data_IF_226700133022
#
_entry.id   IF_226700133022
#
_cell.length_a   1.000
_cell.length_b   1.000
_cell.length_c   1.000
_cell.angle_alpha   90.00
_cell.angle_beta   90.00
_cell.angle_gamma   90.00
#
_symmetry.space_group_name_H-M   'P 1'
#
loop_
_entity.id
_entity.type
_entity.pdbx_description
1 polymer ?
#
# COMPACT_ATOMS: atom_id res chain seq x y z
N UNK A 1 49.66 10.72 36.24
CA UNK A 1 49.06 11.11 35.47
C UNK A 1 47.58 11.67 34.83
N UNK A 2 47.57 12.39 34.76
CA UNK A 2 46.25 13.32 34.42
C UNK A 2 45.92 12.79 33.00
N UNK A 3 44.84 12.44 32.45
CA UNK A 3 44.26 12.35 31.08
C UNK A 3 42.71 12.71 31.51
N UNK A 4 42.59 13.36 30.67
CA UNK A 4 41.55 14.19 30.49
C UNK A 4 40.65 13.22 28.72
N UNK A 5 39.27 13.36 29.17
CA UNK A 5 38.25 13.39 27.76
C UNK A 5 36.87 13.32 28.61
N UNK A 6 36.07 14.76 28.26
CA UNK A 6 35.50 15.68 27.23
C UNK A 6 34.19 14.89 27.05
N UNK A 7 33.30 15.38 27.46
CA UNK A 7 31.90 15.56 26.98
C UNK A 7 31.56 15.15 25.73
N UNK A 8 30.44 14.72 25.35
CA UNK A 8 29.66 14.87 23.96
C UNK A 8 28.68 14.43 24.70
N UNK A 9 27.17 15.25 24.53
CA UNK A 9 25.90 14.85 25.10
C UNK A 9 25.34 14.67 23.47
N UNK A 10 25.04 13.23 23.09
CA UNK A 10 23.92 13.26 22.07
C UNK A 10 22.80 13.00 22.30
N UNK A 11 22.22 14.45 22.61
CA UNK A 11 20.41 14.42 22.27
C UNK A 11 20.19 14.11 21.10
N UNK A 12 19.83 12.78 20.79
CA UNK A 12 19.04 12.91 19.26
C UNK A 12 17.61 13.61 20.04
N UNK A 13 17.49 14.97 19.40
CA UNK A 13 16.08 15.69 19.14
C UNK A 13 15.56 14.67 17.46
N UNK A 14 15.10 13.26 18.16
CA UNK A 14 13.72 13.12 17.50
C UNK A 14 12.88 13.72 16.76
N UNK A 15 12.64 14.24 15.78
CA UNK A 15 11.84 15.53 15.42
C UNK A 15 10.49 14.29 15.33
N UNK A 16 9.83 14.57 16.51
CA UNK A 16 7.99 13.75 16.37
C UNK A 16 7.80 15.20 15.26
N UNK A 17 8.09 14.73 13.88
CA UNK A 17 6.66 14.94 12.92
C UNK A 17 5.63 14.72 13.34
N UNK A 18 4.77 15.53 14.21
CA UNK A 18 3.55 15.94 14.29
C UNK A 18 2.72 15.73 13.01
N UNK A 19 2.28 14.42 13.14
CA UNK A 19 1.30 13.81 11.85
C UNK A 19 0.42 14.19 12.41
N UNK A 20 -0.56 15.01 12.26
CA UNK A 20 -2.06 14.99 12.38
C UNK A 20 -2.51 13.80 12.17
N UNK A 21 -3.15 13.35 13.20
CA UNK A 21 -3.78 12.24 12.95
C UNK A 21 -5.16 12.34 11.99
N UNK A 22 -4.43 12.17 10.70
CA UNK A 22 -5.91 12.44 9.82
C UNK A 22 -6.42 10.90 10.07
N UNK A 23 -7.82 10.89 10.89
CA UNK A 23 -8.55 10.06 10.79
C UNK A 23 -8.55 9.62 9.61
N UNK A 24 -8.21 7.92 10.10
CA UNK A 24 -8.58 7.06 8.89
C UNK A 24 -10.19 6.88 8.86
N UNK A 25 -9.98 7.03 7.17
CA UNK A 25 -11.71 6.65 6.34
C UNK A 25 -12.05 5.28 6.41
N UNK A 26 -11.16 4.56 5.68
CA UNK A 26 -11.12 3.11 5.69
C UNK A 26 -10.16 2.35 6.29
N UNK A 27 -10.14 1.00 6.76
CA UNK A 27 -9.22 -0.14 7.06
C UNK A 27 -9.06 -0.98 6.33
N UNK A 28 -7.43 -1.29 5.81
CA UNK A 28 -7.24 -2.26 4.93
C UNK A 28 -6.99 -3.48 5.87
N UNK A 29 -7.30 -4.88 5.30
CA UNK A 29 -7.02 -6.02 5.66
C UNK A 29 -6.00 -7.01 4.71
N UNK A 30 -5.43 -7.95 4.71
CA UNK A 30 -5.11 -8.76 4.15
C UNK A 30 -4.41 -8.36 2.86
N UNK A 31 -4.22 -7.24 2.61
CA UNK A 31 -3.83 -6.77 1.34
C UNK A 31 -2.61 -7.74 1.01
N UNK A 32 -2.70 -7.74 -0.51
CA UNK A 32 -1.53 -8.70 -1.17
C UNK A 32 -1.71 -8.02 -2.76
N UNK A 33 -0.86 -8.10 -3.32
CA UNK A 33 -0.62 -7.72 -4.78
C UNK A 33 0.49 -8.43 -5.49
N UNK A 34 0.86 -9.18 -6.23
CA UNK A 34 1.96 -9.75 -7.11
C UNK A 34 1.55 -10.40 -8.63
N UNK A 35 2.60 -10.36 -8.97
CA UNK A 35 2.66 -10.85 -10.82
C UNK A 35 2.95 -12.16 -10.90
N UNK A 36 2.02 -13.10 -11.62
CA UNK A 36 2.24 -14.44 -11.81
C UNK A 36 3.70 -14.58 -12.79
N UNK A 37 4.73 -15.79 -11.64
CA UNK A 37 5.66 -15.91 -12.40
C UNK A 37 5.56 -16.50 -13.85
N UNK A 38 4.62 -17.08 -14.20
CA UNK A 38 4.43 -17.62 -15.99
C UNK A 38 2.72 -16.82 -16.60
N UNK A 39 2.85 -15.48 -16.06
CA UNK A 39 1.66 -15.08 -16.54
C UNK A 39 1.84 -14.01 -17.07
N UNK A 40 1.28 -12.85 -17.76
CA UNK A 40 1.23 -11.30 -18.02
C UNK A 40 0.29 -10.97 -16.93
N UNK A 41 -0.14 -11.41 -15.91
CA UNK A 41 -1.41 -11.37 -15.17
C UNK A 41 -0.44 -11.17 -13.65
N UNK A 42 -1.72 -10.17 -13.18
CA UNK A 42 -0.76 -9.51 -11.97
C UNK A 42 -2.15 -8.99 -11.32
N UNK A 43 -1.83 -9.40 -9.53
CA UNK A 43 -3.57 -9.21 -9.13
C UNK A 43 -3.32 -8.36 -7.69
N UNK A 44 -4.06 -7.56 -7.61
CA UNK A 44 -4.22 -6.69 -5.83
C UNK A 44 -5.44 -7.25 -5.49
N UNK A 45 -5.44 -7.61 -4.45
CA UNK A 45 -6.49 -8.24 -3.45
C UNK A 45 -6.35 -7.67 -2.10
N UNK A 46 -7.73 -7.67 -1.16
CA UNK A 46 -7.80 -6.86 0.03
C UNK A 46 -9.10 -7.08 0.50
N UNK A 47 -8.94 -6.78 2.04
CA UNK A 47 -10.70 -6.52 2.35
C UNK A 47 -10.53 -5.17 3.05
N UNK A 48 -11.81 -5.22 2.66
CA UNK A 48 -12.02 -3.01 3.39
C UNK A 48 -12.85 -2.97 4.33
N UNK A 49 -12.81 -2.25 5.16
CA UNK A 49 -13.82 -2.03 6.40
C UNK A 49 -13.94 -0.07 6.17
N UNK A 50 -15.01 -0.06 6.83
CA UNK A 50 -15.09 1.51 7.53
C UNK A 50 -15.01 1.76 8.73
N UNK A 51 -14.37 2.64 9.39
CA UNK A 51 -14.34 2.86 10.64
C UNK A 51 -15.69 3.40 11.38
N UNK A 52 -16.27 2.59 12.21
CA UNK A 52 -17.89 3.25 12.96
C UNK A 52 -18.97 3.07 11.80
N UNK A 53 -18.54 2.61 10.83
CA UNK A 53 -20.17 2.16 10.08
C UNK A 53 -20.03 0.38 10.84
N UNK A 54 -21.47 -0.14 11.32
CA UNK A 54 -21.45 -1.27 11.87
C UNK A 54 -21.96 -2.16 10.79
N UNK A 55 -21.05 -2.16 9.59
CA UNK A 55 -20.45 -3.48 8.64
C UNK A 55 -20.17 -4.72 9.13
N UNK A 56 -20.96 -5.67 9.37
CA UNK A 56 -20.99 -6.66 10.31
C UNK A 56 -19.61 -7.72 9.55
N UNK A 57 -19.24 -7.12 8.32
CA UNK A 57 -18.28 -8.12 7.05
C UNK A 57 -17.70 -7.03 6.77
N UNK A 58 -15.86 -7.13 6.46
CA UNK A 58 -15.08 -6.93 5.45
C UNK A 58 -16.11 -6.50 3.83
N UNK A 59 -15.14 -5.89 3.18
CA UNK A 59 -15.91 -5.55 1.66
C UNK A 59 -14.66 -6.44 0.76
N UNK A 60 -14.37 -7.46 0.16
CA UNK A 60 -13.81 -7.95 -0.84
C UNK A 60 -13.45 -7.02 -1.57
N UNK A 61 -12.31 -6.74 -2.18
CA UNK A 61 -11.94 -5.73 -3.44
C UNK A 61 -10.51 -6.86 -3.65
N UNK A 62 -11.44 -6.78 -5.15
CA UNK A 62 -9.60 -7.96 -6.39
C UNK A 62 -9.72 -7.44 -7.53
N UNK A 63 -8.83 -6.95 -8.61
CA UNK A 63 -8.46 -6.73 -9.45
C UNK A 63 -7.56 -7.10 -10.01
N UNK A 64 -7.48 -8.34 -11.32
CA UNK A 64 -6.36 -8.62 -12.07
C UNK A 64 -6.24 -7.04 -13.15
N UNK A 65 -4.85 -6.87 -13.40
CA UNK A 65 -4.17 -6.21 -14.38
C UNK A 65 -3.31 -6.72 -15.58
N UNK A 66 -3.13 -6.89 -16.38
CA UNK A 66 -1.69 -6.98 -17.44
C UNK A 66 -0.36 -6.44 -16.73
N UNK A 67 0.29 -7.06 -16.47
CA UNK A 67 1.80 -6.69 -16.23
C UNK A 67 2.28 -5.29 -16.80
N UNK A 68 3.02 -4.36 -16.27
CA UNK A 68 3.45 -3.27 -16.57
C UNK A 68 4.99 -3.44 -17.36
N UNK A 69 5.61 -2.60 -17.74
CA UNK A 69 7.19 -2.83 -18.21
C UNK A 69 7.97 -3.55 -17.03
N UNK A 70 8.76 -4.47 -17.54
CA UNK A 70 9.75 -5.11 -16.68
C UNK A 70 9.02 -6.11 -15.55
N UNK A 71 8.05 -6.38 -15.64
CA UNK A 71 6.70 -7.41 -14.93
C UNK A 71 6.13 -6.74 -13.48
N UNK A 72 6.29 -5.51 -13.61
CA UNK A 72 5.46 -4.29 -12.83
C UNK A 72 4.50 -4.55 -12.19
N UNK A 73 3.80 -3.92 -11.03
CA UNK A 73 2.80 -4.38 -10.54
C UNK A 73 1.99 -3.15 -11.82
N UNK A 74 0.52 -3.64 -12.09
CA UNK A 74 0.01 -2.34 -13.02
C UNK A 74 -0.60 -1.25 -12.04
N UNK A 75 -1.06 -0.12 -12.96
CA UNK A 75 -1.80 0.34 -12.47
C UNK A 75 -3.21 0.08 -12.55
N UNK A 76 -4.36 0.54 -11.89
CA UNK A 76 -5.40 -0.10 -11.64
C UNK A 76 -6.66 1.26 -12.00
N UNK A 77 -7.61 1.19 -12.57
CA UNK A 77 -8.98 2.28 -12.67
C UNK A 77 -9.72 1.14 -12.52
N UNK A 78 -10.54 2.39 -11.39
CA UNK A 78 -11.94 1.37 -11.31
C UNK A 78 -12.09 -0.14 -10.68
N UNK A 79 -10.89 -0.32 -9.77
CA UNK A 79 -11.14 -1.68 -9.67
C UNK A 79 -12.37 -1.82 -8.61
N UNK A 80 -12.87 -3.50 -8.94
CA UNK A 80 -14.15 -3.84 -8.03
C UNK A 80 -14.07 -4.08 -6.83
N UNK A 81 -14.68 -4.00 -6.06
CA UNK A 81 -15.07 -5.00 -4.93
C UNK A 81 -16.09 -5.09 -5.40
N UNK A 82 -16.86 -5.97 -3.61
CA UNK A 82 -17.73 -7.09 -4.29
C UNK A 82 -18.84 -6.17 -3.50
N UNK A 83 -19.28 -5.37 -2.38
CA UNK A 83 -19.54 -4.00 -2.85
C UNK A 83 -19.52 -2.93 -4.08
N UNK A 84 -20.63 -2.98 -5.22
CA UNK A 84 -20.74 -2.05 -6.11
C UNK A 84 -20.22 -0.26 -5.61
N UNK A 85 -20.89 -0.18 -4.58
CA UNK A 85 -20.59 1.57 -4.12
C UNK A 85 -19.15 1.49 -3.73
N UNK A 86 -18.24 0.83 -3.96
CA UNK A 86 -16.81 0.56 -3.49
C UNK A 86 -15.92 0.61 -4.86
N UNK A 87 -15.02 1.22 -4.88
CA UNK A 87 -14.19 1.20 -6.08
C UNK A 87 -12.37 1.57 -5.32
N UNK A 88 -11.82 0.79 -6.29
CA UNK A 88 -10.05 1.16 -5.89
C UNK A 88 -9.51 1.64 -7.04
N UNK A 89 -8.25 2.92 -6.34
CA UNK A 89 -7.42 2.95 -7.98
C UNK A 89 -6.24 2.75 -7.41
N UNK A 90 -4.88 1.76 -8.26
CA UNK A 90 -3.81 2.18 -8.11
C UNK A 90 -3.13 2.56 -9.14
N UNK A 91 -1.89 3.63 -8.67
CA UNK A 91 -1.44 4.66 -9.79
C UNK A 91 -0.35 4.41 -9.46
N UNK A 92 0.72 4.74 -10.45
CA UNK A 92 2.30 4.85 -10.12
C UNK A 92 2.71 6.25 -10.01
N UNK A 93 3.40 6.38 -9.21
CA UNK A 93 3.92 8.09 -8.57
C UNK A 93 5.73 7.64 -8.60
N UNK A 94 6.41 8.77 -8.26
CA UNK A 94 7.73 8.60 -8.32
C UNK A 94 8.16 8.02 -6.89
N UNK A 95 7.30 7.49 -6.29
CA UNK A 95 7.70 7.25 -4.68
C UNK A 95 7.58 5.71 -4.54
N UNK A 96 6.82 5.17 -5.07
CA UNK A 96 6.23 3.85 -5.18
C UNK A 96 5.13 3.69 -6.04
N UNK A 97 3.76 3.58 -5.76
CA UNK A 97 2.01 3.20 -6.33
C UNK A 97 1.48 3.75 -5.25
N UNK A 98 0.52 4.72 -5.85
CA UNK A 98 -0.88 5.68 -4.48
C UNK A 98 -1.74 4.79 -5.25
N UNK A 99 -2.07 4.09 -4.05
CA UNK A 99 -3.56 3.46 -3.58
C UNK A 99 -4.47 3.95 -3.13
N UNK A 100 -5.37 3.98 -3.50
CA UNK A 100 -7.21 4.81 -3.28
C UNK A 100 -8.00 3.96 -3.52
N UNK A 101 -8.97 4.28 -2.59
CA UNK A 101 -10.29 3.97 -2.16
C UNK A 101 -11.58 4.85 -2.12
N UNK A 102 -12.45 4.45 -2.93
CA UNK A 102 -13.74 5.20 -3.08
C UNK A 102 -14.92 4.91 -2.85
N UNK A 103 -15.75 5.41 -1.62
CA UNK A 103 -16.89 4.99 -1.54
C UNK A 103 -18.21 6.23 -1.46
N UNK A 104 -18.97 6.18 -2.21
CA UNK A 104 -19.71 7.47 -2.21
C UNK A 104 -19.34 8.67 -2.60
N UNK A 105 -19.34 9.61 -2.22
CA UNK A 105 -18.15 11.14 -2.10
C UNK A 105 -16.82 10.89 -1.60
N UNK A 106 -16.45 9.47 -0.68
CA UNK A 106 -15.75 9.53 0.42
C UNK A 106 -14.53 9.11 -0.66
N UNK A 107 -13.20 9.56 -0.54
CA UNK A 107 -11.53 8.99 -0.62
C UNK A 107 -10.82 8.81 -0.05
N UNK A 108 -10.17 7.86 0.28
CA UNK A 108 -9.30 8.17 0.90
C UNK A 108 -7.77 7.20 0.63
N UNK A 109 -6.72 7.47 0.71
CA UNK A 109 -5.38 6.73 0.03
C UNK A 109 -4.21 6.46 1.01
N UNK A 110 -3.40 5.53 0.10
CA UNK A 110 -1.90 5.27 0.95
C UNK A 110 -0.97 4.96 0.37
N UNK A 111 0.20 5.25 0.31
CA UNK A 111 1.08 5.59 -0.47
C UNK A 111 1.91 4.42 -0.19
N UNK A 112 2.09 3.09 -1.08
CA UNK A 112 2.77 1.79 -1.08
C UNK A 112 4.59 2.28 -2.05
N UNK A 113 5.44 2.24 -0.62
CA UNK A 113 6.70 3.14 -0.96
C UNK A 113 7.50 1.80 -1.97
N UNK A 114 8.02 2.64 -2.99
CA UNK A 114 9.06 1.71 -3.23
C UNK A 114 9.74 0.17 -2.89
N UNK A 115 10.12 1.02 -1.40
CA UNK A 115 11.23 -0.23 -0.87
C UNK A 115 10.27 -1.73 -0.64
N UNK A 116 8.59 -1.57 -0.54
CA UNK A 116 7.91 -2.44 -0.56
C UNK A 116 7.30 -3.03 -1.91
N UNK A 117 8.03 -3.08 -2.69
CA UNK A 117 7.81 -3.44 -4.32
C UNK A 117 9.26 -4.35 -4.74
N UNK A 118 9.35 -5.81 -4.77
CA UNK A 118 10.60 -6.52 -4.96
C UNK A 118 10.33 -7.07 -6.32
N UNK A 119 11.27 -6.73 -7.02
CA UNK A 119 11.36 -7.23 -8.43
C UNK A 119 11.63 -9.20 -8.15
N UNK A 120 11.99 -9.82 -8.89
CA UNK A 120 12.81 -10.69 -8.83
C UNK A 120 12.59 -11.29 -10.43
N UNK A 121 13.84 -12.18 -10.79
CA UNK A 121 14.06 -12.60 -11.76
C UNK A 121 13.78 -14.24 -12.11
N UNK A 122 12.64 -14.44 -12.49
CA UNK A 122 11.84 -15.68 -12.49
C UNK A 122 12.65 -16.12 -13.93
N UNK A 123 12.34 -17.99 -14.20
CA UNK A 123 13.18 -18.51 -15.48
C UNK A 123 12.67 -17.79 -16.86
N UNK A 124 11.79 -17.57 -17.08
CA UNK A 124 11.18 -17.13 -17.32
C UNK A 124 10.50 -15.46 -17.70
N UNK A 125 10.63 -15.09 -17.03
CA UNK A 125 9.67 -13.94 -16.45
C UNK A 125 10.32 -12.76 -15.72
N UNK A 126 10.10 -11.47 -15.43
CA UNK A 126 10.96 -10.26 -14.27
C UNK A 126 9.21 -10.27 -13.79
N UNK A 127 9.30 -10.69 -12.42
CA UNK A 127 7.97 -10.47 -11.43
C UNK A 127 8.14 -9.44 -10.79
N UNK A 128 7.24 -8.16 -10.25
CA UNK A 128 7.12 -7.28 -8.94
C UNK A 128 5.69 -7.85 -8.00
N UNK A 129 6.16 -8.28 -6.71
CA UNK A 129 5.06 -8.73 -5.60
C UNK A 129 5.52 -7.47 -4.61
N UNK A 130 4.63 -7.52 -3.86
CA UNK A 130 4.38 -6.55 -2.83
C UNK A 130 4.75 -7.35 -1.21
N UNK A 131 5.58 -6.60 -0.72
CA UNK A 131 6.73 -7.18 0.36
C UNK A 131 6.34 -6.25 1.89
N UNK A 132 5.06 -5.57 1.71
CA UNK A 132 4.87 -4.30 2.65
C UNK A 132 3.75 -4.99 3.68
N UNK A 133 3.44 -4.23 4.70
CA UNK A 133 2.60 -4.64 5.67
C UNK A 133 1.08 -5.05 4.65
N UNK A 134 0.48 -6.18 5.47
CA UNK A 134 -0.69 -6.63 5.00
C UNK A 134 -2.03 -5.89 5.28
N UNK A 135 -2.01 -5.41 6.21
CA UNK A 135 -3.12 -4.24 6.88
C UNK A 135 -2.34 -2.47 7.39
N UNK A 136 -3.16 -1.69 6.77
CA UNK A 136 -2.82 -0.15 6.73
C UNK A 136 -3.99 0.39 7.00
N UNK A 137 -3.91 1.51 7.49
CA UNK A 137 -5.29 2.61 7.18
C UNK A 137 -4.79 3.68 5.63
N UNK A 138 -6.14 4.18 5.39
CA UNK A 138 -6.63 5.09 4.15
C UNK A 138 -6.46 6.26 4.98
N UNK A 139 -6.36 7.48 4.17
CA UNK A 139 -6.45 8.28 4.62
C UNK A 139 -6.65 9.68 4.19
N UNK A 140 -7.72 10.71 4.10
CA UNK A 140 -8.02 11.37 3.30
C UNK A 140 -6.48 12.42 2.94
#
# INVERSE_FOLDING_TARGET
MKFSAAAVLFAAAAAAGSVAERDAVFSVSSFSAGCMRHSTQCVYHFFLSSPGAGEAKPVECSAPGPAGPNGELPEIKQGKCTDAAKSFNVAKVAEGLNFSVTSGEQTASHLIPKSQLVTSDEPNNVVQNYNGPTSFELTQ
#
